data_IF_743731520816
#
_entry.id   IF_743731520816
#
_cell.length_a   1.000
_cell.length_b   1.000
_cell.length_c   1.000
_cell.angle_alpha   90.00
_cell.angle_beta   90.00
_cell.angle_gamma   90.00
#
_symmetry.space_group_name_H-M   'P 1'
#
loop_
_entity.id
_entity.type
_entity.pdbx_description
1 polymer ?
#
# COMPACT_ATOMS: atom_id res chain seq x y z
N UNK A 1 -13.22 -3.12 -3.26
CA UNK A 1 -12.45 -4.31 -3.52
C UNK A 1 -12.85 -5.38 -4.43
N UNK A 2 -13.93 -6.07 -3.80
CA UNK A 2 -14.74 -6.99 -4.61
C UNK A 2 -15.15 -6.72 -5.48
N UNK A 3 -15.61 -5.36 -5.82
CA UNK A 3 -16.43 -5.04 -6.60
C UNK A 3 -15.82 -5.13 -8.35
N UNK A 4 -14.22 -5.11 -7.94
CA UNK A 4 -13.11 -4.68 -9.02
C UNK A 4 -13.00 -5.70 -10.07
N UNK A 5 -13.40 -7.52 -9.04
CA UNK A 5 -13.15 -8.93 -9.63
C UNK A 5 -13.85 -9.69 -10.86
N UNK A 6 -15.42 -8.59 -11.30
CA UNK A 6 -16.38 -9.03 -12.11
C UNK A 6 -15.69 -9.18 -13.61
N UNK A 7 -16.27 -10.11 -14.05
CA UNK A 7 -15.91 -10.19 -15.49
C UNK A 7 -17.04 -10.33 -16.53
N UNK A 8 -18.33 -9.88 -15.86
CA UNK A 8 -19.49 -10.05 -16.84
C UNK A 8 -19.90 -8.52 -17.18
N UNK A 9 -20.11 -8.14 -18.26
CA UNK A 9 -20.58 -7.12 -19.05
C UNK A 9 -19.80 -5.46 -18.47
N UNK A 10 -19.22 -5.12 -20.16
CA UNK A 10 -19.09 -3.66 -20.05
C UNK A 10 -18.19 -2.72 -19.05
N UNK A 11 -19.00 -2.83 -17.98
CA UNK A 11 -18.87 -2.22 -16.43
C UNK A 11 -17.40 -2.59 -15.76
N UNK A 12 -17.00 -3.73 -16.11
CA UNK A 12 -15.85 -4.39 -15.31
C UNK A 12 -14.31 -3.38 -15.62
N UNK A 13 -14.32 -2.98 -17.13
CA UNK A 13 -13.66 -2.45 -17.37
C UNK A 13 -13.21 -0.95 -16.73
N UNK A 14 -14.21 -0.15 -15.95
CA UNK A 14 -13.96 1.03 -15.78
C UNK A 14 -13.21 1.50 -14.71
N UNK A 15 -13.08 0.34 -13.53
CA UNK A 15 -11.86 0.76 -12.29
C UNK A 15 -10.50 -0.02 -12.74
N UNK A 16 -10.50 -1.05 -13.36
CA UNK A 16 -9.35 -1.51 -13.89
C UNK A 16 -8.35 -0.49 -14.41
N UNK A 17 -8.76 0.55 -15.48
CA UNK A 17 -8.44 1.53 -15.83
C UNK A 17 -8.20 2.77 -15.52
N UNK A 18 -8.46 2.93 -13.53
CA UNK A 18 -8.26 4.30 -12.67
C UNK A 18 -7.07 4.29 -12.79
N UNK A 19 -6.30 5.60 -13.02
CA UNK A 19 -4.79 5.71 -12.45
C UNK A 19 -3.84 5.11 -11.51
N UNK A 20 -5.08 5.11 -9.95
CA UNK A 20 -4.50 4.07 -9.07
C UNK A 20 -4.70 2.56 -9.28
N UNK A 21 -5.18 1.85 -10.47
CA UNK A 21 -5.64 0.99 -10.41
C UNK A 21 -4.61 0.06 -11.47
N UNK A 22 -3.99 0.87 -12.59
CA UNK A 22 -3.35 0.18 -13.94
C UNK A 22 -2.48 -0.59 -13.41
N UNK A 23 -2.02 -0.43 -11.76
CA UNK A 23 -0.68 -0.97 -11.58
C UNK A 23 -1.08 -2.33 -10.45
N UNK A 24 -2.48 -2.59 -10.33
CA UNK A 24 -3.15 -3.46 -9.86
C UNK A 24 -2.57 -5.20 -10.69
N UNK A 25 -2.56 -6.16 -9.80
CA UNK A 25 -2.25 -7.22 -9.98
C UNK A 25 -2.08 -8.44 -9.18
N UNK A 26 -2.41 -9.79 -9.69
CA UNK A 26 -3.36 -11.39 -8.79
C UNK A 26 -4.58 -11.33 -9.34
N UNK A 27 -5.08 -10.33 -10.27
CA UNK A 27 -6.82 -10.91 -10.62
C UNK A 27 -6.55 -12.50 -10.44
N UNK A 28 -5.43 -13.26 -11.68
CA UNK A 28 -5.97 -14.19 -11.81
C UNK A 28 -5.65 -14.92 -10.96
N UNK A 29 -4.62 -14.81 -9.67
CA UNK A 29 -4.54 -16.21 -8.80
C UNK A 29 -6.02 -15.98 -8.16
N UNK A 30 -6.93 -14.79 -7.89
CA UNK A 30 -8.00 -14.37 -7.09
C UNK A 30 -9.05 -15.67 -7.80
N UNK A 31 -9.18 -15.12 -9.37
CA UNK A 31 -10.30 -16.09 -10.00
C UNK A 31 -9.94 -17.57 -10.21
N UNK A 32 -8.63 -18.12 -10.39
CA UNK A 32 -8.87 -19.23 -9.73
C UNK A 32 -8.99 -19.63 -8.61
N UNK A 33 -8.65 -19.04 -7.44
CA UNK A 33 -9.16 -19.25 -6.14
C UNK A 33 -10.67 -19.25 -5.93
N UNK A 34 -11.22 -18.67 -6.77
CA UNK A 34 -12.86 -18.91 -6.95
C UNK A 34 -13.25 -19.67 -7.66
N UNK A 35 -12.51 -20.19 -8.34
CA UNK A 35 -13.03 -21.67 -8.92
C UNK A 35 -12.73 -22.98 -8.92
N UNK A 36 -11.64 -23.24 -7.60
CA UNK A 36 -11.30 -23.79 -7.01
C UNK A 36 -12.48 -24.08 -6.19
N UNK A 37 -13.03 -22.72 -4.96
CA UNK A 37 -13.73 -22.73 -3.87
C UNK A 37 -15.01 -23.25 -4.66
N UNK A 38 -15.70 -22.33 -5.78
CA UNK A 38 -16.62 -22.80 -6.70
C UNK A 38 -16.85 -24.55 -6.91
N UNK A 39 -16.04 -24.81 -7.22
CA UNK A 39 -15.90 -26.43 -7.52
C UNK A 39 -15.58 -27.58 -6.23
N UNK A 40 -15.90 -27.13 -4.68
CA UNK A 40 -15.67 -27.60 -3.57
C UNK A 40 -17.47 -27.05 -3.21
N UNK A 41 -17.38 -25.85 -2.93
CA UNK A 41 -18.40 -24.93 -2.25
C UNK A 41 -19.49 -24.05 -3.26
N UNK A 42 -19.90 -24.71 -4.16
CA UNK A 42 -20.74 -23.68 -5.53
C UNK A 42 -21.64 -22.85 -4.63
N UNK A 43 -21.92 -21.04 -5.16
CA UNK A 43 -22.60 -20.39 -4.85
C UNK A 43 -22.34 -19.94 -3.20
N UNK A 44 -21.60 -20.60 -2.15
CA UNK A 44 -21.63 -20.20 -0.80
C UNK A 44 -20.67 -19.00 -0.43
N UNK A 45 -19.74 -19.03 -1.51
CA UNK A 45 -18.55 -18.05 -1.05
C UNK A 45 -18.67 -16.86 -1.56
N UNK A 46 -18.29 -16.08 -1.14
CA UNK A 46 -18.15 -14.41 -1.93
C UNK A 46 -16.41 -14.61 -2.15
N UNK A 47 -17.12 -13.41 -3.48
CA UNK A 47 -15.61 -12.88 -3.70
C UNK A 47 -14.94 -12.13 -2.69
N UNK A 48 -15.96 -10.98 -1.92
CA UNK A 48 -15.33 -10.24 -1.03
C UNK A 48 -14.89 -11.19 0.35
N UNK A 49 -15.51 -11.85 0.56
CA UNK A 49 -14.18 -13.05 1.53
C UNK A 49 -13.50 -14.06 0.97
N UNK A 50 -12.96 -14.27 -0.39
CA UNK A 50 -11.87 -14.64 -1.02
C UNK A 50 -10.84 -13.85 -0.81
N UNK A 51 -11.28 -12.51 -1.18
CA UNK A 51 -10.16 -11.24 -1.35
C UNK A 51 -9.73 -11.38 0.35
N UNK A 52 -10.30 -11.26 1.10
CA UNK A 52 -10.19 -11.14 2.56
C UNK A 52 -9.51 -12.23 3.33
N UNK A 53 -9.69 -13.48 2.86
CA UNK A 53 -8.94 -14.85 3.03
C UNK A 53 -7.41 -14.56 2.31
N UNK A 54 -7.77 -14.55 0.94
CA UNK A 54 -6.26 -14.49 0.51
C UNK A 54 -5.23 -13.25 0.75
N UNK A 55 -5.77 -12.28 1.35
CA UNK A 55 -5.50 -10.81 2.13
C UNK A 55 -4.33 -11.34 3.30
N UNK A 56 -5.22 -12.13 4.20
CA UNK A 56 -4.71 -13.17 5.72
C UNK A 56 -3.98 -13.84 4.95
N UNK A 57 -3.86 -14.69 4.12
CA UNK A 57 -2.96 -15.59 3.98
C UNK A 57 -1.70 -15.15 3.69
N UNK A 58 -1.66 -13.93 2.97
CA UNK A 58 -0.38 -13.17 1.93
C UNK A 58 0.20 -13.43 3.56
N UNK A 59 0.00 -12.81 4.18
CA UNK A 59 0.67 -12.29 5.54
C UNK A 59 1.02 -12.98 6.93
N UNK A 60 0.02 -14.11 6.67
CA UNK A 60 0.05 -14.73 7.86
C UNK A 60 -0.82 -14.71 8.77
N UNK A 61 -1.51 -14.01 8.81
CA UNK A 61 -2.53 -13.43 10.05
C UNK A 61 -3.44 -14.20 10.65
N UNK A 62 -4.08 -14.29 12.06
CA UNK A 62 -5.12 -14.29 12.84
C UNK A 62 -6.26 -14.92 11.67
N UNK A 63 -7.30 -15.61 12.01
CA UNK A 63 -8.69 -15.60 11.47
C UNK A 63 -9.50 -14.09 11.06
N UNK A 64 -10.08 -14.04 9.75
CA UNK A 64 -10.98 -13.06 9.47
C UNK A 64 -12.33 -13.26 9.47
N UNK A 65 -12.84 -12.68 10.31
CA UNK A 65 -14.43 -12.47 9.57
C UNK A 65 -14.83 -12.51 8.61
N UNK A 66 -16.10 -13.57 8.50
CA UNK A 66 -16.44 -14.01 7.36
C UNK A 66 -18.21 -13.70 7.16
N UNK A 67 -18.73 -13.89 5.64
CA UNK A 67 -20.04 -13.06 5.32
C UNK A 67 -20.51 -12.15 4.81
N UNK A 68 -19.20 -11.60 4.12
CA UNK A 68 -19.10 -10.37 3.18
C UNK A 68 -19.65 -10.83 1.84
N UNK A 69 -20.53 -9.99 1.28
CA UNK A 69 -21.33 -10.12 0.10
C UNK A 69 -20.91 -8.87 -1.10
N UNK A 70 -20.90 -10.10 -2.31
CA UNK A 70 -20.62 -9.18 -3.36
C UNK A 70 -21.27 -8.03 -3.76
N UNK A 71 -20.32 -6.77 -3.75
CA UNK A 71 -21.18 -5.69 -4.43
C UNK A 71 -21.87 -5.70 -5.76
N UNK A 72 -22.96 -5.39 -6.11
CA UNK A 72 -23.67 -5.35 -7.23
C UNK A 72 -23.42 -4.22 -8.42
N UNK A 73 -22.65 -2.88 -7.58
CA UNK A 73 -22.00 -2.17 -8.40
C UNK A 73 -21.04 -1.70 -8.59
N UNK A 74 -20.16 -1.14 -9.29
CA UNK A 74 -18.63 -0.67 -9.46
C UNK A 74 -18.65 0.79 -10.26
N UNK A 75 -18.79 1.69 -9.06
CA UNK A 75 -18.12 3.33 -9.53
C UNK A 75 -16.62 4.11 -9.69
N UNK A 76 -16.80 4.58 -10.58
CA UNK A 76 -15.61 5.17 -10.77
C UNK A 76 -15.26 6.13 -9.50
N UNK A 77 -15.76 6.57 -8.95
CA UNK A 77 -16.15 7.77 -7.80
C UNK A 77 -15.67 7.01 -6.40
N UNK A 78 -16.11 5.70 -6.01
CA UNK A 78 -15.46 5.09 -5.34
C UNK A 78 -13.71 5.10 -4.83
N UNK A 79 -12.98 5.31 -6.20
CA UNK A 79 -11.54 5.36 -6.10
C UNK A 79 -10.96 6.80 -6.11
N UNK A 80 -12.01 8.05 -5.60
CA UNK A 80 -11.70 9.04 -5.58
C UNK A 80 -11.24 9.61 -4.00
N UNK A 81 -11.28 8.36 -2.70
CA UNK A 81 -10.48 8.39 -1.50
C UNK A 81 -9.52 7.42 -1.77
N UNK A 82 -9.10 6.81 -2.60
CA UNK A 82 -7.96 6.46 -2.47
C UNK A 82 -6.84 7.23 -2.23
N UNK A 83 -6.01 7.08 -1.16
CA UNK A 83 -4.66 7.77 -1.43
C UNK A 83 -3.39 7.42 -1.96
N UNK A 84 -3.05 8.56 -2.24
CA UNK A 84 -2.41 9.30 -3.18
C UNK A 84 -0.45 8.89 -3.08
N UNK A 85 0.73 8.54 -3.05
CA UNK A 85 1.64 8.32 -2.43
C UNK A 85 2.09 10.08 -2.43
N UNK A 86 1.80 11.01 -2.92
CA UNK A 86 2.15 12.25 -2.88
C UNK A 86 1.24 13.05 -1.57
N UNK A 87 -0.01 12.14 -0.77
CA UNK A 87 -1.10 13.23 0.14
C UNK A 87 -0.27 13.54 1.37
N UNK A 88 -0.37 14.28 1.86
CA UNK A 88 0.03 14.92 3.31
C UNK A 88 -0.52 14.34 3.97
N UNK A 89 0.07 13.96 5.26
CA UNK A 89 -0.37 13.31 7.03
C UNK A 89 -1.69 13.51 6.98
N UNK A 90 -2.55 14.81 6.91
CA UNK A 90 -4.01 14.96 7.06
C UNK A 90 -4.79 14.34 5.94
N UNK A 91 -4.38 14.68 4.83
CA UNK A 91 -5.34 13.95 3.54
C UNK A 91 -5.51 12.63 4.34
N UNK A 92 -4.47 11.97 4.23
CA UNK A 92 -4.00 10.55 4.67
C UNK A 92 -5.04 10.51 5.93
N UNK A 93 -5.47 11.05 6.53
CA UNK A 93 -6.11 10.67 8.04
C UNK A 93 -7.49 10.84 7.69
N UNK A 94 -7.85 12.28 6.90
CA UNK A 94 -9.25 12.35 5.96
C UNK A 94 -10.13 11.35 5.35
N UNK A 95 -9.06 10.85 4.47
CA UNK A 95 -9.30 9.54 3.89
C UNK A 95 -9.39 8.86 4.33
N UNK A 96 -8.96 8.54 5.47
CA UNK A 96 -9.32 6.91 6.22
C UNK A 96 -10.59 7.02 7.21
N UNK A 97 -10.97 8.52 7.86
CA UNK A 97 -11.76 8.79 8.83
C UNK A 97 -13.34 8.86 7.75
N UNK A 98 -13.03 8.45 6.52
CA UNK A 98 -14.86 8.46 5.81
C UNK A 98 -14.75 7.08 5.88
N UNK A 99 -14.49 5.93 6.35
CA UNK A 99 -14.21 4.76 6.40
C UNK A 99 -13.99 4.69 7.74
N UNK A 100 -14.31 5.18 8.65
CA UNK A 100 -14.05 5.58 9.88
C UNK A 100 -13.15 4.58 10.58
N UNK A 101 -12.09 4.62 10.50
CA UNK A 101 -10.79 4.47 10.37
C UNK A 101 -9.60 5.63 11.15
N UNK A 102 -9.22 5.50 12.05
CA UNK A 102 -8.14 6.51 13.35
C UNK A 102 -6.63 6.23 12.88
N UNK A 103 -5.88 7.26 13.15
CA UNK A 103 -4.89 7.15 12.70
C UNK A 103 -3.77 6.53 13.20
N UNK A 104 -4.15 5.26 13.98
CA UNK A 104 -3.56 3.85 14.69
C UNK A 104 -3.53 2.84 13.25
N UNK A 105 -5.03 2.97 12.88
CA UNK A 105 -5.33 2.27 11.65
C UNK A 105 -4.42 2.90 10.51
N UNK A 106 -4.38 4.06 10.37
CA UNK A 106 -3.44 4.44 9.10
C UNK A 106 -2.24 3.85 9.19
N UNK A 107 -1.72 4.33 10.60
CA UNK A 107 -0.21 3.71 10.74
C UNK A 107 0.27 2.05 9.85
N UNK A 108 -1.29 1.22 10.62
CA UNK A 108 -1.02 -0.28 10.88
C UNK A 108 -1.50 -0.24 9.19
N UNK A 109 -2.28 -0.05 8.90
CA UNK A 109 -2.38 -0.34 7.00
C UNK A 109 -1.52 -0.06 6.31
N UNK A 110 -0.87 1.23 6.57
CA UNK A 110 0.52 1.40 5.60
C UNK A 110 1.86 0.59 6.11
N UNK A 111 1.94 -0.01 7.28
CA UNK A 111 2.68 -0.84 7.34
C UNK A 111 3.21 -1.79 6.73
N UNK A 112 1.64 -2.19 6.07
CA UNK A 112 1.99 -3.16 4.83
C UNK A 112 2.83 -3.17 3.92
N UNK A 113 3.08 -1.73 3.33
CA UNK A 113 4.10 -1.80 2.45
C UNK A 113 5.74 -2.58 3.57
N UNK A 114 5.46 -2.85 4.25
CA UNK A 114 6.91 -3.74 4.68
C UNK A 114 6.99 -4.86 3.44
N UNK A 115 6.26 -5.40 2.79
CA UNK A 115 6.10 -6.25 1.67
C UNK A 115 6.14 -5.62 0.81
N UNK A 116 6.77 -5.93 -0.74
CA UNK A 116 6.51 -5.77 -2.13
C UNK A 116 7.21 -4.35 -2.08
N UNK A 117 6.39 -3.93 -3.68
CA UNK A 117 7.62 -3.01 -4.53
C UNK A 117 6.96 -1.44 -5.01
N UNK A 118 7.81 -0.61 -5.14
CA UNK A 118 6.65 0.70 -5.89
C UNK A 118 7.79 0.74 -7.15
N UNK A 119 6.77 1.63 -8.13
CA UNK A 119 8.52 1.71 -9.63
C UNK A 119 8.69 3.31 -9.22
N UNK A 120 9.77 3.52 -9.68
CA UNK A 120 10.84 4.53 -9.75
C UNK A 120 9.68 6.02 -9.92
N UNK A 121 9.07 6.09 -11.13
CA UNK A 121 8.34 7.10 -11.39
C UNK A 121 7.66 7.36 -10.09
N UNK A 122 7.32 6.93 -9.01
CA UNK A 122 6.20 7.34 -7.94
C UNK A 122 6.92 8.01 -6.61
N UNK A 123 7.86 8.01 -7.00
CA UNK A 123 9.42 8.37 -5.71
C UNK A 123 10.32 9.20 -6.51
N UNK A 124 10.73 9.35 -7.53
CA UNK A 124 12.16 10.11 -8.69
C UNK A 124 11.95 11.68 -8.21
N UNK A 125 10.86 12.30 -7.89
CA UNK A 125 10.35 13.54 -8.26
C UNK A 125 10.82 14.36 -6.83
N UNK A 126 11.51 12.72 -5.52
CA UNK A 126 11.28 13.05 -4.16
C UNK A 126 13.22 13.48 -4.40
N UNK A 127 13.71 13.08 -5.76
CA UNK A 127 15.32 12.23 -5.47
C UNK A 127 15.57 13.80 -6.24
N UNK A 128 15.18 14.25 -7.37
CA UNK A 128 15.89 15.33 -8.05
C UNK A 128 14.89 16.48 -8.09
N UNK A 129 13.79 16.46 -7.82
CA UNK A 129 12.44 17.74 -8.38
C UNK A 129 11.78 18.01 -7.13
N UNK A 130 11.79 17.88 -5.88
CA UNK A 130 11.27 17.96 -4.82
C UNK A 130 10.49 19.88 -4.63
N UNK A 131 9.24 19.99 -5.13
CA UNK A 131 8.81 21.10 -4.82
C UNK A 131 9.11 22.24 -3.76
N UNK A 132 8.98 21.68 -2.33
CA UNK A 132 9.58 22.40 -1.52
C UNK A 132 11.37 23.17 -1.54
N UNK A 133 12.15 22.35 -2.06
CA UNK A 133 13.10 22.50 -2.26
C UNK A 133 13.91 23.56 -3.43
N UNK A 134 12.59 23.47 -4.78
CA UNK A 134 12.82 24.01 -6.01
C UNK A 134 13.69 23.49 -6.68
N UNK A 135 14.62 22.66 -6.12
CA UNK A 135 16.08 22.09 -6.66
C UNK A 135 16.18 20.70 -6.13
N UNK A 136 16.23 19.75 -6.28
CA UNK A 136 16.92 18.94 -5.25
C UNK A 136 16.44 17.69 -4.56
N UNK A 137 17.08 17.23 -3.92
CA UNK A 137 16.03 16.15 -2.89
C UNK A 137 15.04 16.43 -1.78
N UNK A 138 14.25 15.49 -1.60
CA UNK A 138 13.26 15.94 -0.16
C UNK A 138 14.40 15.55 1.25
N UNK A 139 14.60 16.55 1.76
CA UNK A 139 15.06 16.89 3.26
C UNK A 139 14.24 16.05 4.09
N UNK A 140 13.19 15.45 4.21
CA UNK A 140 13.17 14.00 5.02
C UNK A 140 13.45 12.83 4.58
N UNK A 141 14.10 12.42 3.28
CA UNK A 141 15.00 11.47 3.01
C UNK A 141 16.51 11.74 4.08
N UNK A 142 17.04 10.67 4.02
CA UNK A 142 18.38 10.48 4.71
C UNK A 142 19.44 10.39 3.59
N UNK A 143 20.03 11.43 2.99
CA UNK A 143 20.99 11.99 2.35
C UNK A 143 21.65 10.83 1.43
N UNK A 144 22.79 9.76 2.72
CA UNK A 144 23.17 8.38 1.90
C UNK A 144 22.16 7.47 1.13
N UNK A 145 21.02 7.48 2.09
CA UNK A 145 19.75 6.60 0.96
C UNK A 145 19.00 7.77 -0.24
N UNK A 146 19.50 8.87 -0.34
CA UNK A 146 19.04 9.51 -1.71
C UNK A 146 20.22 9.14 -2.94
N UNK A 147 21.73 9.13 -2.16
CA UNK A 147 22.65 8.27 -3.13
C UNK A 147 21.96 6.93 -3.72
N UNK A 148 21.42 5.89 -2.50
CA UNK A 148 21.57 4.55 -3.10
C UNK A 148 20.24 4.54 -4.25
N UNK A 149 18.74 5.03 -3.90
CA UNK A 149 17.50 5.38 -4.58
C UNK A 149 18.08 6.26 -6.22
N UNK A 150 19.03 7.15 -6.46
CA UNK A 150 19.69 7.29 -7.13
C UNK A 150 20.55 6.56 -8.34
N UNK A 151 21.19 5.62 -7.90
CA UNK A 151 21.77 4.40 -8.60
C UNK A 151 20.58 3.63 -8.73
N UNK A 152 19.35 3.61 -8.09
CA UNK A 152 18.37 2.22 -8.79
C UNK A 152 17.71 2.96 -9.56
N UNK A 153 17.41 4.41 -9.61
CA UNK A 153 16.11 5.07 -10.23
C UNK A 153 17.17 6.47 -10.83
N UNK A 154 18.14 6.44 -11.86
CA UNK A 154 18.65 7.21 -12.41
C UNK A 154 17.67 8.49 -13.17
N UNK A 155 17.78 9.74 -13.23
CA UNK A 155 17.27 10.98 -13.38
C UNK A 155 16.77 10.82 -14.85
N UNK A 156 17.19 9.95 -15.79
CA UNK A 156 16.57 9.53 -17.18
C UNK A 156 16.97 8.11 -17.43
N UNK A 157 16.32 7.61 -16.62
CA UNK A 157 16.36 6.18 -16.12
C UNK A 157 15.03 5.68 -16.51
N UNK A 158 14.88 3.93 -16.50
CA UNK A 158 13.59 3.37 -16.63
C UNK A 158 12.46 3.53 -15.32
N UNK A 159 11.70 4.58 -15.60
CA UNK A 159 10.63 5.20 -14.59
C UNK A 159 9.60 3.95 -13.91
N UNK A 160 9.99 3.04 -15.05
CA UNK A 160 9.00 1.43 -14.47
C UNK A 160 9.78 0.53 -14.06
N UNK A 161 11.01 0.95 -13.48
CA UNK A 161 11.60 -0.16 -12.75
C UNK A 161 11.36 -0.12 -11.28
N UNK A 162 11.46 -1.17 -10.65
CA UNK A 162 10.79 -1.69 -9.88
C UNK A 162 11.89 -1.46 -8.20
N UNK A 163 11.41 -0.83 -7.23
CA UNK A 163 12.40 -0.51 -5.80
C UNK A 163 11.52 -1.33 -4.64
N UNK A 164 12.29 -1.73 -3.98
CA UNK A 164 11.40 -2.39 -2.74
C UNK A 164 10.97 -1.48 -1.64
N UNK A 165 9.79 -1.44 -1.65
CA UNK A 165 9.32 -0.44 -0.49
C UNK A 165 9.57 -0.63 0.75
N UNK A 166 10.11 -1.66 1.52
CA UNK A 166 10.92 -1.76 2.48
C UNK A 166 12.41 -2.30 2.15
N UNK A 167 13.46 -1.71 2.75
CA UNK A 167 14.85 -1.95 2.03
C UNK A 167 14.94 -3.22 3.35
N UNK A 168 16.19 -4.15 2.65
CA UNK A 168 16.52 -5.22 3.24
C UNK A 168 15.25 -6.18 3.71
N UNK A 169 14.50 -6.03 3.30
CA UNK A 169 12.80 -6.92 4.12
C UNK A 169 11.77 -7.02 2.80
N UNK A 170 11.71 -7.14 1.75
CA UNK A 170 10.76 -6.67 0.79
C UNK A 170 10.08 -8.17 0.76
N UNK A 171 10.41 -9.23 1.40
CA UNK A 171 9.20 -10.46 0.77
C UNK A 171 9.10 -10.96 2.63
N UNK A 172 9.04 -10.12 4.00
CA UNK A 172 8.92 -10.74 4.90
C UNK A 172 7.84 -9.62 5.44
N UNK A 173 6.64 -10.52 5.80
CA UNK A 173 6.52 -8.86 6.89
C UNK A 173 6.62 -8.93 8.35
N UNK A 174 7.45 -7.86 8.52
CA UNK A 174 8.10 -7.15 9.68
C UNK A 174 7.60 -5.99 10.29
N UNK A 175 8.26 -5.29 11.11
CA UNK A 175 8.31 -4.49 11.79
C UNK A 175 9.61 -3.42 11.18
N UNK A 176 10.14 -4.17 9.85
CA UNK A 176 11.53 -3.49 9.37
C UNK A 176 11.03 -2.20 8.68
N UNK A 177 9.71 -1.97 7.76
CA UNK A 177 9.70 -0.77 6.98
C UNK A 177 9.17 0.14 8.42
N UNK A 178 8.69 0.47 9.68
CA UNK A 178 8.94 1.07 10.60
C UNK A 178 10.23 1.32 10.94
N UNK A 179 10.97 0.93 11.23
CA UNK A 179 12.61 0.74 11.07
C UNK A 179 13.26 2.00 10.16
N UNK A 180 12.85 1.70 8.93
CA UNK A 180 13.07 2.38 7.67
C UNK A 180 13.08 3.90 8.15
N UNK A 181 11.28 4.09 7.83
CA UNK A 181 10.45 5.40 8.58
C UNK A 181 11.58 6.32 9.63
N UNK A 182 12.07 5.58 10.91
CA UNK A 182 12.85 6.11 12.15
C UNK A 182 14.23 6.90 11.29
N UNK A 183 14.67 5.89 10.03
CA UNK A 183 15.67 6.42 9.37
C UNK A 183 15.57 7.43 8.48
N UNK A 184 14.85 7.67 7.76
CA UNK A 184 14.72 8.64 7.01
C UNK A 184 14.58 7.83 5.17
N UNK A 185 14.37 6.58 5.70
CA UNK A 185 14.21 5.44 4.33
C UNK A 185 13.24 5.44 3.96
N UNK A 186 11.69 5.84 4.19
CA UNK A 186 10.94 6.33 3.55
C UNK A 186 10.73 6.05 2.14
N UNK A 187 10.26 5.18 1.36
CA UNK A 187 10.64 5.49 -0.63
C UNK A 187 9.32 6.35 -0.82
N UNK A 188 8.35 6.33 -0.40
CA UNK A 188 6.84 7.22 -1.18
C UNK A 188 7.16 8.37 0.19
N UNK A 189 6.19 9.54 -0.40
CA UNK A 189 6.52 10.70 0.58
C UNK A 189 5.38 10.49 1.37
N UNK A 190 4.16 9.96 0.89
CA UNK A 190 2.92 9.80 1.91
C UNK A 190 3.87 8.53 3.55
N UNK A 191 4.54 7.59 3.06
CA UNK A 191 5.29 6.65 4.23
C UNK A 191 6.04 7.42 5.01
N UNK A 192 6.72 8.30 4.66
CA UNK A 192 7.69 9.36 5.10
C UNK A 192 7.60 10.32 6.59
N UNK A 193 5.92 10.85 5.92
CA UNK A 193 5.24 11.46 6.70
C UNK A 193 4.92 10.96 8.02
N UNK A 194 4.48 9.51 8.53
CA UNK A 194 4.04 9.29 8.89
C UNK A 194 4.96 9.34 10.21
N UNK A 195 6.30 9.18 10.00
CA UNK A 195 7.03 10.07 11.04
C UNK A 195 7.73 11.29 11.40
N UNK A 196 6.82 12.20 10.59
CA UNK A 196 7.25 13.44 10.78
C UNK A 196 5.70 14.18 11.63
N UNK A 197 4.48 13.72 11.91
CA UNK A 197 3.64 13.57 12.15
C UNK A 197 3.72 13.41 13.46
N UNK A 198 3.66 14.07 14.61
CA UNK A 198 3.72 14.13 16.43
C UNK A 198 2.85 12.94 16.39
N UNK A 199 1.55 12.57 16.14
CA UNK A 199 0.63 11.68 16.34
C UNK A 199 1.07 10.55 15.88
N UNK A 200 1.17 10.16 14.62
CA UNK A 200 1.51 8.79 14.13
C UNK A 200 2.83 8.20 14.25
N UNK A 201 3.46 9.41 14.45
CA UNK A 201 5.38 9.07 14.54
C UNK A 201 5.14 8.07 16.63
N UNK A 202 4.48 9.01 17.16
CA UNK A 202 4.25 8.03 18.83
C UNK A 202 3.78 6.53 18.58
N UNK A 203 2.56 6.28 17.41
CA UNK A 203 1.97 5.42 17.12
C UNK A 203 2.91 4.08 16.34
N UNK A 204 4.08 4.63 15.71
CA UNK A 204 4.67 3.64 15.21
C UNK A 204 6.13 3.42 15.87
N UNK A 205 6.31 4.07 17.01
CA UNK A 205 7.46 4.12 17.92
C UNK A 205 6.40 2.98 18.71
N UNK A 206 5.22 3.17 19.46
CA UNK A 206 5.05 2.16 19.62
C UNK A 206 5.01 0.34 19.29
N UNK A 207 5.04 0.75 17.99
CA UNK A 207 5.44 -0.89 17.21
C UNK A 207 6.52 -1.40 17.33
N UNK A 208 7.37 -0.56 17.17
CA UNK A 208 9.09 -0.74 17.65
C UNK A 208 9.06 -1.08 18.58
N UNK A 209 8.85 -0.56 20.13
CA UNK A 209 9.28 -1.20 21.26
C UNK A 209 7.90 -2.59 21.42
N UNK A 210 6.76 -2.68 20.73
CA UNK A 210 6.20 -4.00 20.99
C UNK A 210 6.94 -4.98 19.90
N UNK A 211 7.55 -4.84 19.48
CA UNK A 211 8.51 -6.01 18.80
C UNK A 211 9.68 -6.47 19.68
N UNK A 212 10.42 -5.25 20.69
CA UNK A 212 11.60 -6.09 20.87
C UNK A 212 11.07 -6.56 22.44
N UNK A 213 9.73 -6.71 22.71
CA UNK A 213 9.36 -7.59 23.91
C UNK A 213 8.94 -9.39 23.02
N UNK A 214 8.53 -9.12 22.18
CA UNK A 214 8.70 -10.37 21.16
C UNK A 214 10.05 -11.04 20.97
N UNK A 215 11.10 -10.84 21.68
CA UNK A 215 12.14 -11.23 21.35
C UNK A 215 13.26 -11.55 22.63
#
# INVERSE_FOLDING_TARGET
MAAMLRSSSMAPIRRKLLPPNLRVRGYEVIDDAKAQVEATCSGVVSCADILAHAARDAVFLWDVPTGRRDGKVSLASDADNLPAFTDSIEELKRKLAVFGLNARDLVTIVGAHTIGTTACEFFSYRLFNFSATGNGADPSINLDFVSQLRTLCPSNGDGTRRVALDTDSVDSFDASFFHNLRKGRGILASDQMLWRDGCTRSIVESYLVLEACHH
#
